data_IF_599425163268
#
_entry.id   IF_599425163268
#
_cell.length_a   1.000
_cell.length_b   1.000
_cell.length_c   1.000
_cell.angle_alpha   90.00
_cell.angle_beta   90.00
_cell.angle_gamma   90.00
#
_symmetry.space_group_name_H-M   'P 1'
#
loop_
_entity.id
_entity.type
_entity.pdbx_description
1 polymer ?
#
# COMPACT_ATOMS: atom_id res chain seq x y z
N UNK A 1 -22.02 12.03 -6.39
CA UNK A 1 -22.17 10.28 -7.07
C UNK A 1 -21.07 9.63 -6.89
N UNK A 2 -21.60 8.17 -6.15
CA UNK A 2 -20.59 7.50 -6.06
C UNK A 2 -20.39 6.68 -7.25
N UNK A 3 -19.07 6.55 -8.24
CA UNK A 3 -18.82 5.91 -8.99
C UNK A 3 -18.25 4.33 -8.65
N UNK A 4 -18.84 3.43 -9.75
CA UNK A 4 -18.08 1.86 -9.51
C UNK A 4 -17.67 1.39 -11.06
N UNK A 5 -16.89 1.13 -10.63
CA UNK A 5 -15.60 0.16 -11.87
C UNK A 5 -15.88 -1.43 -11.43
N UNK A 6 -16.10 -1.97 -12.22
CA UNK A 6 -15.43 -3.85 -12.47
C UNK A 6 -14.45 -3.69 -13.41
N UNK A 7 -13.76 -4.71 -12.14
CA UNK A 7 -12.45 -5.43 -13.38
C UNK A 7 -12.66 -7.08 -13.32
N UNK A 8 -11.80 -7.77 -13.85
CA UNK A 8 -11.91 -9.21 -14.36
C UNK A 8 -10.48 -9.27 -14.46
N UNK A 9 -9.94 -10.15 -13.38
CA UNK A 9 -8.88 -11.06 -13.65
C UNK A 9 -9.05 -12.00 -13.10
N UNK A 10 -8.54 -13.20 -14.08
CA UNK A 10 -8.65 -14.26 -14.03
C UNK A 10 -10.10 -15.48 -13.00
N UNK A 11 -9.50 -15.73 -12.06
CA UNK A 11 -10.83 -16.38 -11.38
C UNK A 11 -11.27 -14.78 -10.38
N UNK A 12 -10.80 -13.61 -10.37
CA UNK A 12 -11.63 -12.79 -9.10
C UNK A 12 -11.90 -11.30 -10.02
N UNK A 13 -13.22 -11.03 -9.61
CA UNK A 13 -13.72 -10.11 -9.69
C UNK A 13 -13.51 -8.20 -8.73
N UNK A 14 -13.27 -7.81 -9.64
CA UNK A 14 -12.95 -6.17 -8.63
C UNK A 14 -13.83 -5.57 -9.00
N UNK A 15 -14.53 -4.75 -7.79
CA UNK A 15 -15.74 -3.62 -7.83
C UNK A 15 -14.86 -2.69 -7.06
N UNK A 16 -14.63 -1.56 -7.48
CA UNK A 16 -13.88 -0.14 -7.19
C UNK A 16 -14.79 0.79 -6.53
N UNK A 17 -14.71 1.38 -5.61
CA UNK A 17 -15.81 2.22 -5.22
C UNK A 17 -15.25 3.83 -4.98
N UNK A 18 -15.46 4.88 -5.43
CA UNK A 18 -15.25 6.21 -5.12
C UNK A 18 -16.07 7.13 -5.05
N UNK A 19 -15.69 7.86 -3.64
CA UNK A 19 -16.43 9.01 -3.32
C UNK A 19 -15.82 10.36 -3.52
N UNK A 20 -16.62 10.93 -4.12
CA UNK A 20 -15.50 12.48 -4.23
C UNK A 20 -14.46 11.95 -5.05
N UNK A 21 -14.31 11.21 -6.24
CA UNK A 21 -13.43 11.18 -7.21
C UNK A 21 -12.19 9.89 -6.19
N UNK A 22 -12.72 10.01 -5.17
CA UNK A 22 -11.21 9.27 -4.30
C UNK A 22 -11.86 7.81 -4.14
N UNK A 23 -10.89 7.20 -4.22
CA UNK A 23 -11.12 5.07 -3.90
C UNK A 23 -11.16 5.07 -2.76
N UNK A 24 -12.54 4.83 -2.35
CA UNK A 24 -12.83 4.47 -0.98
C UNK A 24 -12.88 3.04 -0.66
N UNK A 25 -13.19 2.60 -1.54
CA UNK A 25 -12.93 0.55 -1.58
C UNK A 25 -13.13 0.12 -2.69
N UNK A 26 -12.12 -1.31 -2.32
CA UNK A 26 -12.28 -2.39 -3.65
C UNK A 26 -13.31 -3.26 -2.95
N UNK A 27 -13.71 -4.02 -3.02
CA UNK A 27 -14.80 -5.47 -3.08
C UNK A 27 -14.35 -6.48 -3.83
N UNK A 28 -13.40 -7.56 -3.27
CA UNK A 28 -13.09 -8.57 -4.33
C UNK A 28 -14.09 -9.71 -4.30
N UNK A 29 -14.46 -10.35 -4.87
CA UNK A 29 -15.01 -11.83 -5.50
C UNK A 29 -14.59 -12.90 -6.23
N UNK A 30 -14.42 -13.90 -5.59
CA UNK A 30 -13.82 -14.95 -6.58
C UNK A 30 -15.26 -15.79 -7.36
N UNK A 31 -15.13 -16.24 -8.30
CA UNK A 31 -16.00 -17.13 -9.66
C UNK A 31 -16.00 -18.03 -8.63
N UNK A 32 -17.39 -18.50 -8.45
CA UNK A 32 -17.47 -20.34 -7.97
C UNK A 32 -18.25 -20.41 -9.68
N UNK A 33 -17.96 -22.26 -9.81
CA UNK A 33 -19.33 -22.05 -10.77
C UNK A 33 -20.91 -21.78 -11.14
N UNK A 34 -21.15 -21.55 -9.86
CA UNK A 34 -22.58 -21.19 -9.82
C UNK A 34 -22.62 -19.54 -9.22
N UNK A 35 -22.24 -19.32 -8.28
CA UNK A 35 -22.27 -18.08 -7.73
C UNK A 35 -20.95 -17.85 -7.39
N UNK A 36 -20.86 -16.53 -7.14
CA UNK A 36 -19.32 -15.08 -6.96
C UNK A 36 -19.25 -15.51 -5.16
N UNK A 37 -17.99 -15.99 -4.78
CA UNK A 37 -18.12 -16.23 -3.55
C UNK A 37 -17.35 -14.49 -3.26
N UNK A 38 -17.84 -14.11 -1.96
CA UNK A 38 -16.92 -13.00 -1.30
C UNK A 38 -15.36 -13.08 -1.13
N UNK A 39 -14.38 -12.11 -1.31
CA UNK A 39 -12.87 -12.83 -1.43
C UNK A 39 -12.47 -12.19 -0.06
N UNK A 40 -12.67 -10.67 -0.19
CA UNK A 40 -12.00 -9.52 0.86
C UNK A 40 -12.15 -8.26 -0.08
N UNK A 41 -11.86 -7.28 0.99
CA UNK A 41 -11.72 -6.01 0.76
C UNK A 41 -10.22 -4.96 0.64
N UNK A 42 -10.09 -4.12 0.37
CA UNK A 42 -8.83 -2.99 0.79
C UNK A 42 -10.06 -1.42 0.88
N UNK A 43 -10.08 -1.08 1.81
CA UNK A 43 -10.60 0.00 2.32
C UNK A 43 -9.72 1.35 2.96
N UNK A 44 -10.00 2.17 2.34
CA UNK A 44 -8.89 3.48 2.08
C UNK A 44 -9.85 4.64 2.60
N UNK A 45 -8.51 4.99 3.54
CA UNK A 45 -9.03 6.39 4.72
C UNK A 45 -8.65 7.58 4.46
N UNK A 46 -9.42 8.52 3.82
CA UNK A 46 -8.83 9.86 3.79
C UNK A 46 -9.05 10.83 4.83
N UNK A 47 -7.92 11.88 5.25
CA UNK A 47 -8.22 12.80 5.66
C UNK A 47 -7.96 14.38 4.98
N UNK A 48 -9.35 15.44 4.85
CA UNK A 48 -8.25 16.47 3.83
C UNK A 48 -7.74 16.34 2.82
N UNK A 49 -8.47 15.38 1.74
CA UNK A 49 -8.34 14.45 0.69
C UNK A 49 -6.90 13.70 0.63
N UNK A 50 -6.04 13.65 1.39
CA UNK A 50 -5.07 12.63 1.53
C UNK A 50 -5.46 11.45 2.01
N UNK A 51 -4.94 10.17 1.33
CA UNK A 51 -4.79 9.05 2.28
C UNK A 51 -4.22 8.82 2.96
N UNK A 52 -4.45 8.17 4.21
CA UNK A 52 -3.93 8.27 5.66
C UNK A 52 -3.75 7.15 5.87
N UNK A 53 -4.50 5.94 5.57
CA UNK A 53 -4.08 4.67 5.34
C UNK A 53 -5.06 3.94 4.71
N UNK A 54 -4.68 2.04 4.37
CA UNK A 54 -5.80 1.58 3.63
C UNK A 54 -5.37 0.37 4.52
N UNK A 55 -6.09 -0.80 4.69
CA UNK A 55 -6.19 -2.03 5.37
C UNK A 55 -7.12 -2.97 4.31
N UNK A 56 -6.45 -3.62 4.13
CA UNK A 56 -6.63 -5.22 3.65
C UNK A 56 -7.26 -6.22 4.93
N UNK A 57 -8.16 -6.37 4.24
CA UNK A 57 -9.11 -8.00 4.74
C UNK A 57 -9.72 -9.14 3.72
N UNK A 58 -9.34 -10.20 4.40
CA UNK A 58 -9.66 -11.43 3.76
C UNK A 58 -10.68 -12.07 4.54
N UNK A 59 -12.25 -12.74 3.36
CA UNK A 59 -12.90 -13.31 4.26
C UNK A 59 -12.38 -14.20 4.58
N UNK A 60 -13.28 -14.67 5.90
CA UNK A 60 -12.69 -15.82 7.30
C UNK A 60 -11.18 -15.24 8.03
N UNK A 61 -10.38 -14.56 7.51
CA UNK A 61 -9.13 -14.45 7.84
C UNK A 61 -9.47 -12.82 8.77
N UNK A 62 -10.45 -12.24 8.45
CA UNK A 62 -10.60 -10.58 8.77
C UNK A 62 -9.19 -9.64 8.58
N UNK A 63 -8.81 -8.66 8.81
CA UNK A 63 -8.03 -7.62 8.67
C UNK A 63 -6.43 -8.67 8.64
N UNK A 64 -6.58 -8.32 7.69
CA UNK A 64 -4.80 -9.11 7.04
C UNK A 64 -3.74 -8.30 7.27
N UNK A 65 -3.86 -6.92 7.18
CA UNK A 65 -3.06 -6.25 6.98
C UNK A 65 -3.30 -4.58 6.88
N UNK A 66 -2.78 -3.58 7.66
CA UNK A 66 -3.03 -2.31 7.65
C UNK A 66 -1.83 -1.46 6.72
N UNK A 67 -1.79 -0.39 6.27
CA UNK A 67 -0.62 0.46 5.77
C UNK A 67 -1.06 1.84 6.26
N UNK A 68 -0.15 2.49 7.03
CA UNK A 68 -0.13 4.29 7.50
C UNK A 68 0.36 5.12 6.84
N UNK A 69 0.08 6.11 6.37
CA UNK A 69 0.94 7.41 5.68
C UNK A 69 0.99 8.47 5.97
N UNK A 70 2.56 8.67 6.43
CA UNK A 70 2.55 9.77 7.09
C UNK A 70 3.44 10.87 5.76
N UNK A 71 2.84 12.24 6.34
CA UNK A 71 3.39 12.71 5.29
C UNK A 71 4.27 14.08 5.79
N UNK A 72 5.25 15.59 5.50
CA UNK A 72 5.52 16.22 5.78
C UNK A 72 4.53 17.68 5.71
N UNK A 73 4.93 18.68 6.17
CA UNK A 73 3.73 20.10 5.63
C UNK A 73 4.17 20.31 4.55
N UNK A 74 5.06 19.39 3.47
CA UNK A 74 4.97 20.05 1.63
C UNK A 74 3.68 18.88 1.38
N UNK A 75 3.42 18.26 2.32
CA UNK A 75 2.34 16.95 1.64
C UNK A 75 3.32 15.79 1.13
N UNK A 76 4.50 15.88 1.54
CA UNK A 76 5.24 14.87 0.70
C UNK A 76 5.46 13.62 1.35
N UNK A 77 4.99 11.96 0.67
CA UNK A 77 5.24 10.81 2.15
C UNK A 77 6.58 10.70 2.31
N UNK A 78 6.37 11.22 3.44
CA UNK A 78 8.00 10.47 4.14
C UNK A 78 7.95 8.75 4.63
N UNK A 79 6.55 8.75 4.96
CA UNK A 79 6.84 7.27 5.97
C UNK A 79 5.82 6.34 5.31
N UNK A 80 5.77 5.56 5.63
CA UNK A 80 5.16 4.25 5.28
C UNK A 80 5.15 3.21 6.30
N UNK A 81 3.88 2.41 7.01
CA UNK A 81 4.14 2.08 8.62
C UNK A 81 2.96 0.27 8.24
N UNK A 82 3.30 -0.54 8.10
CA UNK A 82 3.08 -1.73 8.03
C UNK A 82 2.90 -2.47 9.43
N UNK A 83 1.63 -2.93 9.14
CA UNK A 83 0.83 -3.83 10.55
C UNK A 83 0.18 -5.32 10.13
N UNK A 84 0.24 -5.39 11.11
CA UNK A 84 0.11 -7.45 10.75
C UNK A 84 -1.84 -6.91 11.45
N UNK A 85 -2.33 -8.17 10.86
CA UNK A 85 -3.56 -8.62 11.84
C UNK A 85 -4.02 -8.39 13.19
N UNK A 86 -2.87 -8.26 14.34
CA UNK A 86 -2.95 -7.68 15.66
C UNK A 86 -2.75 -6.29 15.89
N UNK A 87 -2.35 -5.57 14.85
CA UNK A 87 -2.15 -4.31 14.75
C UNK A 87 -0.61 -4.03 15.60
N UNK A 88 0.07 -4.98 15.07
CA UNK A 88 1.76 -5.00 15.11
C UNK A 88 2.25 -4.54 14.21
N UNK A 89 3.53 -3.17 14.37
CA UNK A 89 4.06 -2.91 13.18
C UNK A 89 5.29 -4.19 13.15
N UNK A 90 5.29 -4.44 11.52
CA UNK A 90 6.18 -5.53 11.11
C UNK A 90 7.48 -4.60 10.36
N UNK A 91 6.70 -3.42 9.63
CA UNK A 91 7.55 -2.83 8.77
C UNK A 91 7.62 -1.35 8.63
N UNK A 92 8.95 -0.50 8.53
CA UNK A 92 8.84 1.02 8.53
C UNK A 92 9.49 1.36 7.51
N UNK A 93 8.95 2.39 6.38
CA UNK A 93 9.52 2.73 5.67
C UNK A 93 9.77 4.27 5.50
N UNK A 94 10.69 4.43 5.62
CA UNK A 94 11.24 6.08 5.56
C UNK A 94 12.22 6.71 4.50
N UNK A 95 11.36 7.44 3.71
CA UNK A 95 11.76 7.92 2.81
C UNK A 95 12.15 9.53 3.29
N UNK A 96 13.65 9.37 2.63
CA UNK A 96 14.28 10.83 2.68
C UNK A 96 14.82 11.57 1.29
N UNK A 97 14.82 13.21 1.71
CA UNK A 97 14.59 13.92 0.50
C UNK A 97 16.11 14.82 1.42
N UNK A 98 16.75 15.28 0.22
CA UNK A 98 17.96 16.21 0.43
C UNK A 98 17.47 17.64 0.75
N UNK A 99 16.20 18.22 -0.79
CA UNK A 99 15.98 19.49 -0.37
C UNK A 99 14.80 19.57 0.01
N UNK A 100 14.27 21.44 0.19
CA UNK A 100 12.76 21.13 0.93
C UNK A 100 11.52 21.18 -0.44
N UNK A 101 12.34 21.34 -1.61
CA UNK A 101 11.98 21.20 -2.24
C UNK A 101 11.54 19.99 -3.46
N UNK A 102 12.70 19.05 -3.74
CA UNK A 102 12.44 17.86 -4.16
C UNK A 102 11.26 16.87 -4.21
N UNK A 103 10.72 16.60 -5.12
CA UNK A 103 9.21 15.74 -5.22
C UNK A 103 10.27 14.38 -4.82
N UNK A 104 11.15 13.83 -5.25
CA UNK A 104 11.34 12.18 -4.88
C UNK A 104 12.33 12.56 -3.88
N UNK A 105 12.82 11.26 -3.14
CA UNK A 105 13.28 11.04 -1.62
C UNK A 105 14.73 10.71 -2.98
N UNK A 106 15.81 10.98 -2.18
CA UNK A 106 17.07 10.39 -2.79
C UNK A 106 17.56 8.92 -1.94
N UNK A 107 16.61 8.66 -0.98
CA UNK A 107 16.87 7.30 -0.01
C UNK A 107 15.70 6.73 0.73
N UNK A 108 15.63 5.43 0.40
CA UNK A 108 14.86 4.45 1.58
C UNK A 108 15.67 3.78 2.18
N UNK A 109 15.20 4.20 3.62
CA UNK A 109 15.33 2.89 4.51
C UNK A 109 14.46 2.12 5.04
N UNK A 110 14.40 1.01 5.37
CA UNK A 110 13.39 -0.27 5.73
C UNK A 110 13.90 -0.69 7.46
N UNK A 111 13.41 -0.69 8.15
CA UNK A 111 12.96 -0.94 9.33
C UNK A 111 12.27 -1.84 9.51
N UNK A 112 12.65 -3.21 10.15
CA UNK A 112 12.16 -4.34 10.66
C UNK A 112 11.84 -4.02 12.33
N UNK A 113 9.83 -4.04 12.35
CA UNK A 113 9.92 -3.97 14.49
C UNK A 113 9.88 -2.36 14.22
N UNK A 114 10.49 -1.70 13.73
CA UNK A 114 10.35 -0.21 13.96
C UNK A 114 12.01 -0.47 14.69
N UNK A 115 12.86 -1.43 14.79
CA UNK A 115 14.23 -0.99 15.64
C UNK A 115 14.86 -1.77 14.52
N UNK A 116 14.91 -2.82 13.44
CA UNK A 116 16.10 -3.68 13.28
C UNK A 116 16.78 -2.92 11.87
N UNK A 117 17.37 -1.88 11.28
CA UNK A 117 17.55 -1.93 10.17
C UNK A 117 17.61 -3.51 9.46
N UNK A 118 17.00 -3.11 7.86
CA UNK A 118 16.48 -4.40 7.33
C UNK A 118 16.89 -3.79 5.64
N UNK A 119 17.00 -3.06 5.32
CA UNK A 119 17.43 -2.48 4.31
C UNK A 119 17.40 -0.82 3.76
N UNK A 120 18.55 -0.72 2.86
CA UNK A 120 18.56 0.68 2.42
C UNK A 120 18.74 1.07 1.10
N UNK A 121 18.75 1.71 0.33
CA UNK A 121 18.77 1.77 -0.90
C UNK A 121 18.65 3.89 -1.55
N UNK A 122 19.61 3.85 -2.55
CA UNK A 122 19.32 5.18 -3.03
C UNK A 122 18.86 5.05 -4.73
N UNK A 123 18.88 3.60 -5.06
CA UNK A 123 18.22 3.54 -6.15
C UNK A 123 17.05 4.52 -6.79
N UNK A 124 16.41 4.82 -7.70
CA UNK A 124 15.36 5.86 -7.85
C UNK A 124 14.69 4.68 -8.42
N UNK A 125 14.65 3.91 -9.02
CA UNK A 125 13.65 2.72 -9.04
C UNK A 125 13.09 1.93 -8.34
N UNK A 126 13.96 1.73 -7.35
CA UNK A 126 13.07 1.25 -5.98
C UNK A 126 12.45 1.99 -5.30
N UNK A 127 12.68 3.17 -5.09
CA UNK A 127 12.25 4.78 -4.40
C UNK A 127 10.92 4.75 -4.99
N UNK A 128 10.85 5.26 -6.36
CA UNK A 128 9.88 5.18 -7.06
C UNK A 128 8.52 4.37 -7.12
N UNK A 129 9.52 3.28 -7.47
CA UNK A 129 8.35 1.76 -7.01
C UNK A 129 7.38 1.63 -6.06
N UNK A 130 7.93 2.30 -4.74
CA UNK A 130 7.60 1.80 -3.34
C UNK A 130 6.89 3.43 -3.31
N UNK A 131 7.03 4.31 -3.98
CA UNK A 131 6.02 5.58 -3.74
C UNK A 131 4.81 5.25 -4.56
N UNK A 132 4.89 4.62 -5.63
CA UNK A 132 3.88 4.50 -6.94
C UNK A 132 2.87 3.56 -6.22
N UNK A 133 3.29 2.38 -5.22
CA UNK A 133 2.49 1.58 -4.97
C UNK A 133 1.23 2.14 -4.05
N UNK A 134 0.97 3.60 -3.76
CA UNK A 134 0.68 4.36 -2.74
C UNK A 134 -0.86 4.41 -3.49
N UNK A 135 -2.12 4.42 -2.85
CA UNK A 135 -3.68 4.46 -2.98
C UNK A 135 -3.88 3.68 -4.69
N UNK A 136 -2.99 2.45 -4.79
CA UNK A 136 -3.32 1.22 -5.34
C UNK A 136 -3.60 0.40 -4.72
N UNK A 137 -4.57 -0.40 -5.20
CA UNK A 137 -5.41 -1.81 -5.17
C UNK A 137 -4.84 -2.76 -4.41
N UNK A 138 -3.50 -3.19 -3.89
CA UNK A 138 -2.30 -3.64 -3.71
C UNK A 138 -0.93 -2.62 -3.13
N UNK A 139 -0.95 -2.18 -2.07
CA UNK A 139 0.55 -1.64 -1.12
C UNK A 139 0.17 -2.13 0.16
N UNK A 140 0.78 -3.60 0.06
CA UNK A 140 1.11 -4.20 1.22
C UNK A 140 2.81 -4.82 1.53
N UNK A 141 3.01 -5.29 2.52
CA UNK A 141 4.41 -5.54 2.76
C UNK A 141 5.35 -6.87 1.51
N UNK A 142 4.36 -7.50 1.45
CA UNK A 142 4.51 -7.92 -0.16
C UNK A 142 5.33 -7.24 -0.90
N UNK A 143 4.98 -6.71 -1.55
CA UNK A 143 5.08 -5.70 -2.60
C UNK A 143 6.81 -4.80 -2.07
N UNK A 144 6.56 -4.36 -0.80
CA UNK A 144 7.57 -3.92 -0.44
C UNK A 144 9.29 -5.34 -0.67
N UNK A 145 8.55 -6.39 -0.03
CA UNK A 145 9.92 -7.83 0.39
C UNK A 145 10.22 -7.68 -1.28
N UNK A 146 9.18 -8.03 -2.54
CA UNK A 146 9.67 -7.97 -3.67
C UNK A 146 10.79 -6.97 -4.50
N UNK A 147 10.27 -5.77 -4.03
CA UNK A 147 10.96 -5.00 -4.54
C UNK A 147 12.54 -4.84 -3.58
N UNK A 148 12.55 -5.20 -2.48
CA UNK A 148 14.27 -5.49 -1.58
C UNK A 148 14.54 -6.62 -2.66
N UNK A 149 14.04 -7.66 -2.59
CA UNK A 149 15.07 -8.98 -2.99
C UNK A 149 14.98 -8.89 -5.01
N UNK A 150 14.22 -8.33 -5.51
CA UNK A 150 14.88 -7.97 -6.93
C UNK A 150 15.91 -7.47 -6.72
N UNK A 151 16.11 -6.27 -5.88
CA UNK A 151 17.20 -5.11 -6.08
C UNK A 151 18.80 -5.75 -5.52
N UNK A 152 18.40 -6.96 -4.41
CA UNK A 152 19.79 -7.83 -4.11
C UNK A 152 20.55 -8.61 -4.72
N UNK A 153 19.04 -9.25 -6.00
CA UNK A 153 19.78 -10.29 -7.21
C UNK A 153 20.26 -8.95 -7.87
N UNK A 154 20.04 -8.27 -8.24
CA UNK A 154 20.88 -7.60 -9.36
C UNK A 154 22.00 -6.13 -8.69
N UNK A 155 22.58 -6.78 -7.71
CA UNK A 155 24.12 -6.26 -7.20
C UNK A 155 25.08 -8.04 -7.40
#
# INVERSE_FOLDING_TARGET
>A
MQKKIKKIENQFIYYYFYDSNQLSLITVYEKKRFLKKYYGSYEFLYQDSTLVSQTSRVEDLGITESVKYFYDHLKRLIKKEYYNNQGQLRYTLDFFYQDTDSPLPYSLKVLRMGEFQFFETEKSSVIQRNLESFGKDFDGSFLLLESIEEEKNHD
#
